data_IF_644125638038
#
_entry.id   IF_644125638038
#
_cell.length_a   1.000
_cell.length_b   1.000
_cell.length_c   1.000
_cell.angle_alpha   90.00
_cell.angle_beta   90.00
_cell.angle_gamma   90.00
#
_symmetry.space_group_name_H-M   'P 1'
#
loop_
_entity.id
_entity.type
_entity.pdbx_description
1 polymer ?
#
# COMPACT_ATOMS: atom_id res chain seq x y z
N UNK A 1 2.08 -17.54 -18.36
CA UNK A 1 1.78 -16.05 -18.27
C UNK A 1 1.23 -16.40 -16.78
N UNK A 2 1.68 -15.80 -15.66
CA UNK A 2 1.22 -15.84 -14.00
C UNK A 2 -0.17 -14.85 -14.73
N UNK A 3 -0.84 -15.94 -13.26
CA UNK A 3 -1.69 -15.37 -12.75
C UNK A 3 -1.87 -14.78 -11.42
N UNK A 4 -2.15 -13.80 -11.17
CA UNK A 4 -2.51 -13.01 -9.83
C UNK A 4 -3.83 -13.15 -9.34
N UNK A 5 -4.20 -12.96 -7.70
CA UNK A 5 -5.09 -12.04 -7.56
C UNK A 5 -4.87 -11.24 -6.63
N UNK A 6 -5.84 -10.40 -6.54
CA UNK A 6 -5.61 -8.71 -5.87
C UNK A 6 -6.55 -8.82 -4.27
N UNK A 7 -6.20 -8.87 -3.66
CA UNK A 7 -6.88 -9.09 -2.66
C UNK A 7 -7.03 -7.29 -1.55
N UNK A 8 -7.91 -7.11 -1.14
CA UNK A 8 -8.02 -5.75 -0.30
C UNK A 8 -7.38 -4.72 -1.25
N UNK A 9 -7.75 -5.03 -2.65
CA UNK A 9 -7.61 -3.79 -4.12
C UNK A 9 -7.34 -2.74 -3.70
N UNK A 10 -8.02 -2.22 -2.84
CA UNK A 10 -7.94 -1.11 -2.99
C UNK A 10 -8.16 0.18 -4.14
N UNK A 11 -7.33 0.57 -5.07
CA UNK A 11 -7.33 1.06 -6.32
C UNK A 11 -6.29 0.92 -7.04
N UNK A 12 -5.46 -0.51 -6.83
CA UNK A 12 -4.90 -1.64 -7.66
C UNK A 12 -3.47 -0.96 -7.60
N UNK A 13 -3.22 -0.52 -6.46
CA UNK A 13 -1.48 -0.12 -7.08
C UNK A 13 -0.78 -1.13 -6.45
N UNK A 14 -0.87 -2.42 -5.76
CA UNK A 14 -0.66 -3.50 -6.15
C UNK A 14 0.04 -4.42 -6.85
N UNK A 15 -1.36 -4.58 -7.63
CA UNK A 15 -1.63 -4.94 -9.12
C UNK A 15 -1.00 -3.71 -10.03
N UNK A 16 -0.92 -3.18 -10.50
CA UNK A 16 -0.15 -2.35 -11.26
C UNK A 16 0.88 -2.31 -11.22
N UNK A 17 1.73 -2.39 -10.39
CA UNK A 17 3.03 -2.75 -9.72
C UNK A 17 3.52 -4.07 -10.40
N UNK A 18 2.88 -5.31 -10.32
CA UNK A 18 2.88 -6.50 -10.84
C UNK A 18 2.69 -6.52 -12.62
N UNK A 19 1.62 -5.64 -13.11
CA UNK A 19 1.20 -5.36 -14.59
C UNK A 19 2.49 -4.79 -15.24
N UNK A 20 3.45 -3.79 -14.34
CA UNK A 20 4.71 -2.78 -14.52
C UNK A 20 5.94 -4.07 -15.09
N UNK A 21 6.05 -5.04 -13.66
CA UNK A 21 7.43 -5.82 -13.77
C UNK A 21 6.93 -6.98 -14.62
N UNK A 22 6.08 -7.49 -14.79
CA UNK A 22 5.86 -9.04 -15.67
C UNK A 22 5.10 -8.27 -16.79
N UNK A 23 6.14 -9.58 -17.99
CA UNK A 23 5.73 -9.63 -19.73
C UNK A 23 4.68 -10.55 -19.46
N UNK A 24 3.18 -10.25 -19.14
CA UNK A 24 2.18 -10.71 -19.21
C UNK A 24 1.56 -11.59 -17.82
N UNK A 25 1.65 -10.68 -16.75
CA UNK A 25 0.63 -11.34 -15.69
C UNK A 25 -0.94 -11.03 -16.13
N UNK A 26 -1.75 -11.80 -15.62
CA UNK A 26 -3.55 -11.60 -15.62
C UNK A 26 -3.92 -11.64 -14.33
N UNK A 27 -4.45 -10.53 -14.26
CA UNK A 27 -5.84 -10.51 -12.67
C UNK A 27 -6.29 -11.57 -13.00
N UNK A 28 -6.97 -12.44 -12.06
CA UNK A 28 -8.07 -13.59 -12.34
C UNK A 28 -9.12 -13.50 -10.90
N UNK A 29 -9.08 -12.23 -10.11
CA UNK A 29 -9.59 -12.08 -9.40
C UNK A 29 -9.08 -11.03 -8.31
N UNK A 30 -10.32 -9.90 -7.61
CA UNK A 30 -9.70 -8.93 -7.12
C UNK A 30 -10.83 -9.03 -6.45
N UNK A 31 -10.75 -8.45 -5.08
CA UNK A 31 -11.87 -8.21 -3.89
C UNK A 31 -11.82 -6.92 -2.98
N UNK A 32 -12.82 -5.98 -3.19
CA UNK A 32 -12.55 -4.88 -2.31
C UNK A 32 -13.91 -4.36 -2.10
N UNK A 33 -14.46 -3.89 -1.27
CA UNK A 33 -15.34 -3.87 0.09
C UNK A 33 -16.16 -2.26 -0.23
N UNK A 34 -15.17 -1.09 -0.87
CA UNK A 34 -15.38 -0.05 -0.67
C UNK A 34 -15.80 0.37 -1.67
N UNK A 35 -16.76 0.73 -2.01
CA UNK A 35 -17.51 0.89 -3.41
C UNK A 35 -16.98 2.10 -4.20
N UNK A 36 -15.97 3.11 -3.38
CA UNK A 36 -15.98 4.22 -4.46
C UNK A 36 -14.03 3.58 -4.56
N UNK A 37 -13.85 2.91 -4.22
CA UNK A 37 -12.05 2.47 -4.18
C UNK A 37 -12.66 0.85 -5.69
N UNK A 38 -13.94 0.58 -5.33
CA UNK A 38 -14.37 -0.23 -6.44
C UNK A 38 -13.93 0.25 -7.74
N UNK A 39 -14.85 1.49 -7.75
CA UNK A 39 -15.44 2.95 -9.33
C UNK A 39 -13.97 3.01 -9.82
N UNK A 40 -12.61 4.02 -9.01
CA UNK A 40 -11.90 3.68 -9.60
C UNK A 40 -11.06 2.47 -10.08
N UNK A 41 -10.76 1.32 -9.05
CA UNK A 41 -10.26 0.20 -9.96
C UNK A 41 -11.05 -0.03 -11.10
N UNK A 42 -12.31 -0.38 -11.02
CA UNK A 42 -12.85 -0.82 -12.84
C UNK A 42 -12.42 0.92 -13.55
N UNK A 43 -12.13 1.79 -13.58
CA UNK A 43 -12.02 3.08 -14.02
C UNK A 43 -10.43 2.63 -14.82
N UNK A 44 -9.47 2.04 -14.38
CA UNK A 44 -7.83 1.42 -14.29
C UNK A 44 -8.01 0.44 -14.74
N UNK A 45 -8.30 -0.50 -14.40
CA UNK A 45 -8.09 -1.93 -14.76
C UNK A 45 -9.03 -3.02 -15.77
N UNK A 46 -10.55 -1.94 -15.56
CA UNK A 46 -11.19 -2.63 -16.69
C UNK A 46 -12.02 -4.43 -16.93
N UNK A 47 -12.56 -4.59 -17.15
CA UNK A 47 -13.08 -5.59 -17.58
C UNK A 47 -13.72 -7.49 -16.68
N UNK A 48 -13.50 -6.88 -15.57
CA UNK A 48 -13.43 -8.13 -14.62
C UNK A 48 -14.47 -7.51 -13.16
N UNK A 49 -15.00 -8.65 -12.98
CA UNK A 49 -15.96 -8.37 -11.28
C UNK A 49 -15.12 -7.98 -10.29
N UNK A 50 -15.06 -6.87 -9.41
CA UNK A 50 -14.48 -7.22 -8.06
C UNK A 50 -15.29 -7.39 -7.09
N UNK A 51 -15.14 -8.64 -6.57
CA UNK A 51 -15.72 -9.26 -5.26
C UNK A 51 -15.81 -8.27 -4.44
N UNK A 52 -16.89 -8.58 -3.18
CA UNK A 52 -17.16 -7.51 -2.31
C UNK A 52 -16.09 -7.78 -0.94
N UNK A 53 -16.91 -8.46 -0.37
CA UNK A 53 -16.45 -8.90 0.98
C UNK A 53 -15.37 -10.03 1.24
N UNK A 54 -14.53 -10.17 1.11
CA UNK A 54 -13.14 -11.44 0.92
C UNK A 54 -13.75 -12.58 2.31
N UNK A 55 -14.38 -11.81 3.29
CA UNK A 55 -14.93 -13.01 4.51
C UNK A 55 -16.18 -13.43 4.53
N UNK A 56 -17.10 -13.34 3.41
CA UNK A 56 -18.02 -13.82 2.63
C UNK A 56 -17.74 -14.74 1.73
N UNK A 57 -16.83 -14.81 1.06
CA UNK A 57 -16.08 -15.37 -0.41
C UNK A 57 -16.16 -16.70 -0.14
N UNK A 58 -16.42 -17.97 -0.60
CA UNK A 58 -15.87 -18.70 -0.47
C UNK A 58 -15.06 -18.94 -1.30
N UNK A 59 -13.85 -20.31 -0.84
CA UNK A 59 -12.31 -20.32 -1.65
C UNK A 59 -12.64 -20.41 -2.92
N UNK A 60 -13.83 -21.84 -3.01
CA UNK A 60 -13.89 -22.61 -4.23
C UNK A 60 -14.52 -21.45 -5.30
N UNK A 61 -14.88 -20.53 -4.90
CA UNK A 61 -14.98 -19.51 -6.26
C UNK A 61 -13.96 -18.54 -5.97
N UNK A 62 -13.12 -18.78 -5.84
CA UNK A 62 -11.28 -17.93 -6.10
C UNK A 62 -10.75 -18.78 -7.18
N UNK A 63 -10.55 -18.41 -8.16
CA UNK A 63 -9.95 -19.00 -9.54
C UNK A 63 -8.62 -19.37 -9.28
N UNK A 64 -7.82 -21.05 -9.58
CA UNK A 64 -6.74 -21.09 -8.94
C UNK A 64 -5.57 -20.11 -9.76
N UNK A 65 -4.67 -19.18 -8.74
CA UNK A 65 -3.34 -18.35 -9.20
C UNK A 65 -1.91 -18.71 -9.19
N UNK A 66 -1.54 -18.14 -9.94
CA UNK A 66 -0.06 -18.44 -9.51
C UNK A 66 0.95 -17.60 -8.27
N UNK A 67 0.08 -16.23 -8.07
CA UNK A 67 0.74 -15.08 -6.70
C UNK A 67 -0.34 -14.64 -6.15
N UNK A 68 -0.81 -14.48 -5.24
CA UNK A 68 -1.54 -14.16 -4.42
C UNK A 68 -1.23 -12.14 -3.82
N UNK A 69 -1.86 -11.13 -3.72
CA UNK A 69 -1.06 -10.29 -3.41
C UNK A 69 -2.66 -9.39 -2.38
N UNK A 70 -2.13 -9.04 -1.68
CA UNK A 70 -2.87 -8.95 0.06
C UNK A 70 -1.85 -7.01 0.48
N UNK A 71 -2.75 -5.83 0.83
CA UNK A 71 -2.28 -4.81 1.82
C UNK A 71 -3.32 -5.00 2.59
N UNK A 72 -3.46 -5.70 3.52
CA UNK A 72 -4.28 -6.16 4.32
C UNK A 72 -4.28 -5.26 5.65
N UNK A 73 -5.67 -4.49 5.74
CA UNK A 73 -5.66 -3.88 7.61
C UNK A 73 -4.93 -3.99 8.38
N UNK A 74 -4.33 -2.86 8.99
CA UNK A 74 -3.56 -3.12 10.35
C UNK A 74 -4.47 -3.32 11.47
N UNK A 75 -4.85 -4.88 12.13
CA UNK A 75 -5.73 -4.95 13.35
C UNK A 75 -5.04 -6.23 14.18
N UNK A 76 -5.54 -5.70 15.67
CA UNK A 76 -4.99 -5.77 16.91
C UNK A 76 -5.15 -7.38 16.88
N UNK A 77 -4.09 -8.28 16.96
CA UNK A 77 -4.08 -10.13 17.04
C UNK A 77 -4.74 -10.45 18.49
N UNK A 78 -4.81 -9.91 19.59
CA UNK A 78 -4.84 -9.84 20.82
C UNK A 78 -6.11 -10.97 20.88
N UNK A 79 -6.91 -11.55 20.11
CA UNK A 79 -7.53 -12.59 20.92
C UNK A 79 -7.20 -13.54 20.02
N UNK A 80 -6.52 -13.95 19.32
CA UNK A 80 -6.31 -14.77 18.59
C UNK A 80 -5.28 -15.89 18.74
N UNK A 81 -4.60 -15.30 20.26
CA UNK A 81 -3.74 -15.97 20.94
C UNK A 81 -3.89 -17.15 22.06
N UNK A 82 -5.43 -17.01 22.49
CA UNK A 82 -5.72 -18.09 23.10
C UNK A 82 -6.03 -18.85 22.97
N UNK A 83 -5.60 -19.94 22.34
CA UNK A 83 -5.50 -21.45 22.11
C UNK A 83 -7.16 -22.07 22.23
N UNK A 84 -7.84 -21.21 21.16
CA UNK A 84 -8.94 -21.56 21.10
C UNK A 84 -9.37 -22.19 19.45
N UNK A 85 -8.74 -22.43 18.43
CA UNK A 85 -8.72 -23.41 17.22
C UNK A 85 -9.11 -22.20 16.77
N UNK A 86 -9.42 -22.62 15.49
CA UNK A 86 -9.75 -21.97 14.12
C UNK A 86 -10.87 -21.17 14.16
N UNK A 87 -12.11 -21.44 15.23
CA UNK A 87 -13.20 -20.49 15.68
C UNK A 87 -13.18 -19.30 16.30
N UNK A 88 -12.26 -18.74 16.43
CA UNK A 88 -11.41 -17.64 17.76
C UNK A 88 -10.88 -16.48 16.42
N UNK A 89 -10.77 -16.78 15.75
CA UNK A 89 -9.82 -16.07 14.18
C UNK A 89 -11.57 -14.80 13.63
N UNK A 90 -12.28 -14.68 14.15
CA UNK A 90 -13.37 -13.84 13.53
C UNK A 90 -13.31 -12.86 14.09
N UNK A 91 -12.27 -11.87 13.39
CA UNK A 91 -12.42 -10.19 13.19
C UNK A 91 -10.99 -10.30 12.84
N UNK A 92 -9.83 -10.79 12.07
CA UNK A 92 -8.70 -10.41 11.23
C UNK A 92 -8.83 -10.59 10.06
N UNK A 93 -8.46 -9.95 9.62
CA UNK A 93 -8.49 -10.24 8.13
C UNK A 93 -7.37 -11.02 7.32
N UNK A 94 -5.78 -11.09 8.06
CA UNK A 94 -4.94 -12.02 8.05
C UNK A 94 -5.46 -13.47 7.84
N UNK A 95 -6.33 -13.76 8.72
CA UNK A 95 -6.65 -15.17 8.94
C UNK A 95 -7.62 -15.53 7.26
N UNK A 96 -8.24 -14.66 6.73
CA UNK A 96 -8.54 -15.17 5.48
C UNK A 96 -7.92 -15.52 4.17
N UNK A 97 -6.55 -14.31 4.21
CA UNK A 97 -5.63 -14.55 3.19
C UNK A 97 -5.27 -15.91 3.75
N UNK A 98 -4.62 -16.51 4.85
CA UNK A 98 -4.53 -17.64 5.57
C UNK A 98 -5.04 -18.86 5.01
N UNK A 99 -6.81 -18.82 5.12
CA UNK A 99 -7.73 -19.58 4.80
C UNK A 99 -7.93 -20.21 3.00
N UNK A 100 -6.81 -18.46 1.81
CA UNK A 100 -7.08 -18.80 0.91
C UNK A 100 -5.72 -19.60 0.36
N UNK A 101 -4.47 -19.25 1.08
CA UNK A 101 -3.25 -19.63 0.97
C UNK A 101 -2.96 -20.97 1.42
N UNK A 102 -3.62 -21.85 2.60
CA UNK A 102 -4.00 -22.95 2.92
C UNK A 102 -4.36 -23.96 1.51
N UNK A 103 -5.86 -23.24 1.29
CA UNK A 103 -6.71 -24.36 0.29
C UNK A 103 -5.89 -23.83 -1.29
N UNK A 104 -5.61 -22.85 -1.92
CA UNK A 104 -4.81 -22.36 -3.48
C UNK A 104 -3.78 -22.58 -3.32
N UNK A 105 -2.92 -22.68 -2.62
CA UNK A 105 -1.35 -22.81 -2.41
C UNK A 105 -0.74 -22.30 -3.70
N UNK A 106 -0.79 -21.09 -3.78
CA UNK A 106 -0.23 -20.36 -5.16
C UNK A 106 1.12 -20.56 -5.05
N UNK A 107 2.12 -20.31 -6.18
CA UNK A 107 3.81 -20.43 -5.75
C UNK A 107 3.79 -19.34 -4.89
N UNK A 108 3.80 -18.33 -5.00
CA UNK A 108 4.16 -17.09 -4.15
C UNK A 108 3.06 -16.26 -3.83
N UNK A 109 3.39 -15.46 -2.59
CA UNK A 109 2.76 -14.33 -2.16
C UNK A 109 3.32 -13.05 -1.81
N UNK A 110 2.28 -11.95 -2.33
CA UNK A 110 3.16 -10.66 -1.58
C UNK A 110 2.24 -10.06 -0.64
N UNK A 111 1.99 -10.19 1.14
CA UNK A 111 1.85 -8.93 1.84
C UNK A 111 2.48 -7.63 1.86
N UNK A 112 1.92 -6.62 2.19
CA UNK A 112 2.17 -5.26 2.33
C UNK A 112 1.51 -5.04 3.87
N UNK A 113 2.21 -4.32 5.03
CA UNK A 113 1.37 -3.56 5.99
C UNK A 113 1.99 -2.77 6.84
N UNK A 114 1.65 -1.75 7.46
CA UNK A 114 2.20 -0.50 7.73
C UNK A 114 3.77 -0.98 8.63
N UNK A 115 4.71 -0.21 8.55
CA UNK A 115 5.83 -0.34 9.19
C UNK A 115 5.79 -1.26 11.05
N UNK A 116 4.81 -0.25 11.56
CA UNK A 116 4.78 -0.55 13.37
C UNK A 116 4.14 -2.18 13.49
N UNK A 117 3.99 -3.13 12.35
CA UNK A 117 3.66 -4.03 12.46
C UNK A 117 4.45 -5.09 13.73
N UNK A 118 6.21 -4.72 12.75
CA UNK A 118 7.33 -5.62 13.34
C UNK A 118 7.40 -5.08 14.78
N UNK A 119 6.94 -4.30 15.34
CA UNK A 119 7.09 -3.45 16.49
C UNK A 119 5.80 -4.20 17.71
N UNK A 120 4.43 -4.44 16.91
CA UNK A 120 3.06 -4.28 17.46
C UNK A 120 3.04 -5.97 18.74
N UNK A 121 2.53 -5.24 19.64
CA UNK A 121 2.74 -6.08 20.97
C UNK A 121 4.00 -6.81 21.10
N UNK A 122 4.73 -5.73 21.00
CA UNK A 122 6.58 -6.30 21.19
C UNK A 122 7.01 -7.27 20.34
N UNK A 123 6.60 -7.20 18.87
CA UNK A 123 6.89 -8.24 18.32
C UNK A 123 6.01 -9.65 18.07
N UNK A 124 5.33 -9.93 18.99
CA UNK A 124 4.34 -10.73 19.27
C UNK A 124 3.56 -11.09 17.97
N UNK A 125 2.96 -9.87 17.08
CA UNK A 125 2.10 -9.75 15.77
C UNK A 125 2.42 -10.32 15.01
N UNK A 126 3.98 -10.34 14.49
CA UNK A 126 4.78 -10.20 13.30
C UNK A 126 5.26 -11.68 13.59
N UNK A 127 5.34 -12.40 14.55
CA UNK A 127 5.95 -13.59 15.13
C UNK A 127 4.59 -14.51 14.48
N UNK A 128 3.70 -14.43 14.95
CA UNK A 128 2.36 -14.98 15.11
C UNK A 128 1.75 -15.48 13.61
N UNK A 129 1.96 -14.16 12.52
CA UNK A 129 1.82 -14.07 10.85
C UNK A 129 2.65 -14.74 10.55
N UNK A 130 4.22 -14.89 10.66
CA UNK A 130 5.04 -16.00 10.11
C UNK A 130 4.97 -16.63 10.83
N UNK A 131 4.70 -17.53 11.64
CA UNK A 131 4.49 -19.05 12.10
C UNK A 131 3.16 -19.46 11.38
N UNK A 132 2.39 -18.54 10.95
CA UNK A 132 1.11 -19.42 10.04
C UNK A 132 1.98 -19.73 8.68
N UNK A 133 2.18 -18.78 8.57
CA UNK A 133 2.38 -18.73 6.58
C UNK A 133 4.00 -19.82 6.41
N UNK A 134 4.32 -19.91 7.56
CA UNK A 134 5.07 -20.97 7.23
C UNK A 134 4.65 -22.31 7.57
N UNK A 135 3.73 -22.70 8.68
CA UNK A 135 2.83 -24.18 9.09
C UNK A 135 1.77 -23.72 7.42
N UNK A 136 1.28 -22.51 6.64
CA UNK A 136 0.73 -22.95 5.05
C UNK A 136 2.30 -23.27 4.24
N UNK A 137 3.07 -23.50 4.97
CA UNK A 137 3.98 -23.82 3.64
C UNK A 137 5.36 -23.62 3.31
N UNK A 138 4.84 -22.00 3.43
CA UNK A 138 6.02 -21.14 2.66
C UNK A 138 7.05 -20.81 3.44
N UNK A 139 8.26 -20.48 2.66
CA UNK A 139 9.62 -19.87 3.06
C UNK A 139 9.22 -18.47 2.80
N UNK A 140 9.18 -17.90 4.49
CA UNK A 140 8.50 -16.37 4.14
C UNK A 140 9.83 -15.25 3.94
N UNK A 141 10.30 -14.06 3.03
CA UNK A 141 11.39 -12.91 3.81
C UNK A 141 10.19 -11.87 4.15
N UNK A 142 10.84 -11.29 5.16
CA UNK A 142 10.89 -9.77 5.12
C UNK A 142 10.76 -9.06 4.83
N UNK A 143 11.23 -7.25 4.88
CA UNK A 143 11.57 -6.62 4.91
C UNK A 143 10.79 -5.17 5.10
N UNK A 144 11.29 -3.63 5.32
CA UNK A 144 10.66 -2.22 5.41
C UNK A 144 11.65 -1.58 4.78
N UNK A 145 10.65 -1.19 3.58
CA UNK A 145 11.34 -0.80 2.64
C UNK A 145 10.26 1.03 2.76
N UNK A 146 11.30 1.60 2.18
CA UNK A 146 10.54 3.50 1.97
C UNK A 146 11.05 3.93 0.56
N UNK A 147 9.56 4.62 0.42
CA UNK A 147 9.01 5.70 -0.74
C UNK A 147 10.11 5.96 -1.73
N UNK A 148 10.88 6.68 -0.72
CA UNK A 148 11.60 8.07 -1.05
C UNK A 148 13.39 6.78 -1.83
N UNK A 149 13.47 6.03 -1.17
CA UNK A 149 14.73 5.08 -1.69
C UNK A 149 14.13 4.40 -3.32
N UNK A 150 12.79 4.72 -3.30
CA UNK A 150 12.67 4.00 -4.90
C UNK A 150 11.44 4.85 -5.48
N UNK A 151 12.61 6.46 -5.55
CA UNK A 151 12.19 7.35 -6.58
C UNK A 151 11.00 8.29 -5.89
N UNK A 152 10.11 7.89 -5.26
CA UNK A 152 9.05 9.04 -4.40
C UNK A 152 9.30 9.88 -3.59
N UNK A 153 8.84 11.36 -3.85
CA UNK A 153 9.15 12.10 -2.36
C UNK A 153 8.04 11.85 -1.24
N UNK A 154 8.63 10.97 -0.57
CA UNK A 154 7.37 10.73 0.71
C UNK A 154 7.83 9.83 1.52
N UNK A 155 7.98 10.45 2.81
CA UNK A 155 8.56 9.85 3.90
C UNK A 155 8.08 8.61 4.29
N UNK A 156 7.24 7.75 3.04
CA UNK A 156 6.46 6.40 3.46
C UNK A 156 7.31 5.00 3.73
N UNK A 157 7.46 4.37 4.77
CA UNK A 157 8.09 3.16 5.27
C UNK A 157 6.99 1.93 5.09
N UNK A 158 6.69 1.21 5.27
CA UNK A 158 5.94 -0.58 4.52
C UNK A 158 7.10 -1.60 5.08
N UNK A 159 6.30 -2.52 5.70
CA UNK A 159 6.87 -3.78 5.96
C UNK A 159 6.04 -4.72 5.11
N UNK A 160 7.13 -5.24 4.33
CA UNK A 160 6.74 -6.31 3.09
C UNK A 160 6.75 -7.86 3.59
N UNK A 161 6.34 -8.45 3.13
CA UNK A 161 5.94 -10.34 3.53
C UNK A 161 6.43 -10.93 1.98
N UNK A 162 7.12 -11.56 1.36
CA UNK A 162 6.84 -12.32 0.54
C UNK A 162 7.51 -13.59 0.85
N UNK A 163 6.21 -14.61 0.00
CA UNK A 163 6.08 -15.90 0.54
C UNK A 163 6.46 -16.37 -0.78
N UNK A 164 7.45 -17.71 -0.64
CA UNK A 164 7.40 -19.12 -1.73
C UNK A 164 7.18 -20.06 -1.13
N UNK A 165 6.06 -20.65 -1.75
CA UNK A 165 6.17 -22.48 -1.43
C UNK A 165 6.91 -23.97 -1.72
N UNK A 166 7.93 -23.12 -2.97
CA UNK A 166 9.43 -23.91 -3.38
C UNK A 166 10.13 -23.21 -2.24
N UNK A 167 10.69 -23.80 -1.49
CA UNK A 167 11.64 -23.37 -0.52
C UNK A 167 13.68 -23.15 -1.48
N UNK A 168 13.17 -23.80 -2.41
CA UNK A 168 14.97 -23.73 -3.32
C UNK A 168 14.68 -21.92 -3.78
N UNK A 169 13.74 -21.71 -3.90
CA UNK A 169 13.63 -20.00 -4.20
C UNK A 169 14.62 -19.48 -3.22
N UNK A 170 15.25 -18.52 -4.05
CA UNK A 170 16.49 -17.64 -3.30
C UNK A 170 15.72 -16.28 -3.69
N UNK A 171 15.20 -15.46 -2.88
CA UNK A 171 14.96 -13.79 -2.87
C UNK A 171 15.67 -13.30 -2.18
N UNK A 172 15.77 -12.36 -2.76
CA UNK A 172 16.33 -10.74 -2.22
C UNK A 172 15.07 -9.77 -2.32
N UNK A 173 15.32 -8.89 -1.43
CA UNK A 173 14.47 -7.57 -1.43
C UNK A 173 15.23 -6.91 -2.32
N UNK A 174 15.01 -5.64 -2.98
CA UNK A 174 15.02 -4.68 -4.15
C UNK A 174 15.99 -3.80 -3.38
N UNK A 175 17.50 -3.16 -4.15
CA UNK A 175 17.88 -2.33 -3.44
C UNK A 175 17.38 -0.71 -3.75
N UNK A 176 17.61 0.32 -2.53
CA UNK A 176 17.69 1.80 -3.06
C UNK A 176 17.96 2.14 -4.43
N UNK A 177 17.56 2.64 -5.36
CA UNK A 177 17.93 3.44 -6.45
C UNK A 177 19.11 4.52 -6.42
N UNK A 178 19.37 5.37 -5.12
CA UNK A 178 20.36 5.71 -5.16
C UNK A 178 20.11 7.18 -5.61
N UNK A 179 18.59 7.17 -5.89
CA UNK A 179 18.03 8.88 -7.14
C UNK A 179 17.48 9.56 -5.95
N UNK A 180 18.12 10.90 -6.19
CA UNK A 180 17.62 11.89 -5.04
C UNK A 180 15.96 12.76 -5.03
N UNK A 181 15.15 12.49 -4.26
CA UNK A 181 14.17 12.93 -5.12
C UNK A 181 13.78 14.30 -4.19
N UNK A 182 12.59 14.84 -5.32
CA UNK A 182 12.44 16.34 -4.85
C UNK A 182 10.33 16.37 -4.82
N UNK A 183 10.27 16.88 -3.98
CA UNK A 183 8.97 17.07 -3.99
C UNK A 183 7.95 18.27 -4.87
N UNK A 184 9.10 18.62 -5.67
CA UNK A 184 8.62 19.71 -6.89
C UNK A 184 8.65 18.52 -8.08
N UNK A 185 8.89 17.28 -8.42
CA UNK A 185 9.10 16.29 -9.55
C UNK A 185 7.10 16.22 -9.63
N UNK A 186 6.34 15.69 -8.06
CA UNK A 186 5.12 15.32 -8.06
C UNK A 186 4.32 16.84 -8.42
N UNK A 187 4.50 17.78 -8.07
CA UNK A 187 3.24 18.98 -8.18
C UNK A 187 3.31 19.15 -9.59
N UNK A 188 1.90 20.32 -9.80
CA UNK A 188 1.33 20.32 -10.93
C UNK A 188 2.05 21.82 -11.18
N UNK A 189 2.15 22.08 -12.42
CA UNK A 189 2.69 23.78 -12.51
C UNK A 189 1.53 24.47 -12.46
N UNK A 190 0.24 24.38 -12.44
CA UNK A 190 -0.94 25.36 -12.40
C UNK A 190 -1.84 24.63 -11.31
N UNK A 191 -1.68 24.43 -10.16
CA UNK A 191 -3.03 24.06 -9.33
C UNK A 191 -3.85 24.38 -9.70
N UNK A 192 -5.06 24.36 -9.24
CA UNK A 192 -6.43 25.00 -9.21
C UNK A 192 -6.18 25.56 -7.72
N UNK A 193 -6.45 26.96 -7.46
CA UNK A 193 -6.50 27.81 -6.73
C UNK A 193 -7.58 27.15 -5.36
N UNK A 194 -8.42 26.15 -5.66
CA UNK A 194 -9.27 25.93 -4.86
C UNK A 194 -8.65 24.87 -3.65
N UNK A 195 -7.59 24.32 -4.10
CA UNK A 195 -6.55 23.93 -2.95
C UNK A 195 -5.67 24.94 -2.14
N UNK A 196 -6.28 26.08 -2.30
CA UNK A 196 -5.37 26.83 -1.64
C UNK A 196 -5.98 27.09 -0.01
N UNK A 197 -5.91 26.81 1.01
CA UNK A 197 -6.49 26.51 2.30
C UNK A 197 -7.15 28.14 2.78
N UNK A 198 -7.79 27.86 3.07
CA UNK A 198 -9.08 29.45 4.14
C UNK A 198 -8.06 29.26 5.57
N UNK A 199 -8.18 30.79 5.44
CA UNK A 199 -7.87 31.51 6.77
C UNK A 199 -8.11 31.05 8.09
N UNK A 200 -9.35 30.87 8.79
CA UNK A 200 -9.66 30.27 9.27
C UNK A 200 -8.94 28.53 9.76
N UNK A 201 -9.15 28.05 8.65
CA UNK A 201 -7.95 26.91 8.63
C UNK A 201 -6.78 26.68 8.81
N UNK A 202 -6.03 27.89 8.21
CA UNK A 202 -4.80 28.34 8.67
C UNK A 202 -4.16 28.54 9.90
N UNK A 203 -5.15 29.41 10.70
CA UNK A 203 -5.01 30.08 11.83
C UNK A 203 -4.93 28.78 12.27
N UNK A 204 -5.84 27.73 12.31
CA UNK A 204 -5.99 26.75 13.23
C UNK A 204 -5.07 26.00 13.29
N UNK A 205 -4.62 25.33 11.91
CA UNK A 205 -2.75 25.15 11.78
C UNK A 205 -2.05 25.54 12.62
N UNK A 206 -1.92 27.08 12.61
CA UNK A 206 -0.51 27.42 13.29
C UNK A 206 -0.93 27.43 14.63
N UNK A 207 -2.25 27.46 15.33
CA UNK A 207 -2.51 27.65 16.46
C UNK A 207 -2.27 25.83 16.94
N UNK A 208 -2.71 24.97 16.45
CA UNK A 208 -2.35 23.87 16.98
C UNK A 208 -1.04 23.27 17.05
N UNK A 209 -0.04 23.81 16.09
CA UNK A 209 1.31 23.61 16.02
C UNK A 209 1.92 24.59 17.35
N UNK A 210 1.59 25.87 17.80
CA UNK A 210 2.25 26.13 18.83
C UNK A 210 1.51 25.71 20.41
N UNK A 211 0.54 25.22 20.24
CA UNK A 211 -0.25 24.79 21.61
C UNK A 211 0.68 23.20 21.61
N UNK A 212 0.74 22.34 20.85
CA UNK A 212 1.71 21.08 20.59
C UNK A 212 2.98 21.83 21.06
N UNK A 213 3.43 22.83 20.27
CA UNK A 213 5.35 23.25 21.01
C UNK A 213 5.35 23.31 22.36
N UNK A 214 4.06 24.04 23.24
CA UNK A 214 3.83 24.49 24.36
C UNK A 214 3.86 23.24 25.61
N UNK A 215 2.97 22.73 24.54
CA UNK A 215 2.60 21.06 25.61
C UNK A 215 3.97 20.17 25.43
N UNK A 216 5.17 20.65 24.71
CA UNK A 216 6.14 19.46 24.74
C UNK A 216 6.07 18.26 23.45
N UNK A 217 5.31 18.34 22.85
CA UNK A 217 4.77 17.66 21.86
C UNK A 217 5.57 18.08 20.34
N UNK A 218 6.32 17.24 19.68
CA UNK A 218 6.81 17.43 18.21
C UNK A 218 6.11 17.06 17.33
N UNK A 219 4.57 17.35 17.20
CA UNK A 219 3.50 16.91 16.04
C UNK A 219 2.89 18.14 15.60
N UNK A 220 2.81 18.67 13.81
CA UNK A 220 2.58 19.41 13.54
C UNK A 220 1.89 19.70 12.32
N UNK A 221 1.59 20.83 11.48
CA UNK A 221 1.40 20.46 9.99
C UNK A 221 2.38 20.35 9.58
N UNK A 222 2.72 19.41 8.82
CA UNK A 222 3.76 19.83 7.62
C UNK A 222 4.26 20.79 6.37
N UNK A 223 4.45 21.34 6.30
CA UNK A 223 5.14 22.30 5.01
C UNK A 223 6.20 22.47 4.25
N UNK A 224 5.71 22.05 3.13
CA UNK A 224 6.79 21.71 2.60
C UNK A 224 7.02 22.86 0.90
N UNK A 225 7.98 22.72 0.23
CA UNK A 225 8.11 23.31 -0.85
C UNK A 225 8.66 22.43 -2.25
N UNK A 226 9.57 22.92 -3.56
CA UNK A 226 9.51 22.36 -4.63
C UNK A 226 10.58 21.43 -4.14
N UNK A 227 11.37 22.22 -3.83
CA UNK A 227 12.91 22.42 -3.20
C UNK A 227 13.24 20.85 -1.91
N UNK A 228 11.55 20.66 -0.96
CA UNK A 228 11.57 20.18 -0.43
C UNK A 228 12.43 18.51 -0.51
N UNK A 229 13.49 17.96 -0.13
CA UNK A 229 13.36 16.07 -0.93
C UNK A 229 12.19 15.68 -0.65
N UNK A 230 11.41 15.54 0.40
CA UNK A 230 10.10 14.75 0.34
C UNK A 230 9.20 14.96 1.54
N UNK A 231 8.10 14.81 1.17
CA UNK A 231 6.77 15.05 2.43
C UNK A 231 6.64 14.01 3.62
N UNK A 232 5.88 14.30 4.27
CA UNK A 232 5.67 13.00 5.22
C UNK A 232 4.49 12.49 4.86
N UNK A 233 4.04 11.21 5.19
CA UNK A 233 3.23 10.33 4.79
C UNK A 233 1.77 10.59 4.48
N UNK A 234 1.73 10.35 3.17
CA UNK A 234 -0.54 10.93 3.17
C UNK A 234 -1.44 9.99 3.76
N UNK A 235 -2.02 10.30 4.67
CA UNK A 235 -2.43 9.07 5.44
C UNK A 235 -3.91 9.27 4.64
N UNK A 236 -5.06 8.26 5.07
CA UNK A 236 -6.29 8.36 4.25
C UNK A 236 -7.53 9.81 5.38
N UNK A 237 -6.65 10.49 6.63
CA UNK A 237 -7.58 11.22 7.01
C UNK A 237 -7.20 12.55 6.72
N UNK A 238 -6.20 12.55 5.03
CA UNK A 238 -5.45 13.94 4.57
C UNK A 238 -6.90 14.39 3.91
N UNK A 239 -8.10 14.22 3.84
CA UNK A 239 -9.00 14.83 3.08
C UNK A 239 -9.81 15.72 4.48
N UNK A 240 -9.38 15.26 5.90
CA UNK A 240 -10.03 16.48 6.77
C UNK A 240 -9.61 17.58 6.51
N UNK A 241 -7.95 17.84 6.64
CA UNK A 241 -7.58 18.92 6.64
C UNK A 241 -6.06 19.40 6.03
N UNK A 242 -5.56 18.41 5.67
CA UNK A 242 -4.22 18.28 4.97
C UNK A 242 -3.06 18.64 5.95
N UNK A 243 -3.36 18.36 6.69
CA UNK A 243 -2.47 18.87 7.90
C UNK A 243 -1.14 17.97 7.72
N UNK A 244 -0.75 17.07 6.72
CA UNK A 244 0.37 15.84 6.94
C UNK A 244 1.26 16.97 6.11
N UNK A 245 0.91 17.28 5.01
CA UNK A 245 1.33 17.83 3.43
C UNK A 245 0.68 19.15 3.10
N UNK A 246 1.29 20.27 3.31
CA UNK A 246 0.71 21.32 2.85
C UNK A 246 2.16 22.11 1.93
N UNK A 247 1.62 22.55 1.08
CA UNK A 247 2.69 23.07 -0.62
C UNK A 247 2.67 24.61 -0.27
N UNK A 248 3.76 25.44 0.51
CA UNK A 248 4.08 26.71 0.29
C UNK A 248 3.99 27.01 -0.96
N UNK A 249 3.14 28.58 -0.44
CA UNK A 249 3.10 29.29 -1.98
C UNK A 249 3.15 30.77 -1.71
N UNK A 250 4.37 31.31 -2.55
CA UNK A 250 4.95 32.89 -2.35
C UNK A 250 4.10 33.99 -2.61
N UNK A 251 3.35 34.83 -1.08
CA UNK A 251 2.89 35.52 -1.25
C UNK A 251 1.05 35.06 -1.04
N UNK A 252 0.64 34.01 -0.48
CA UNK A 252 -0.42 33.11 -0.63
C UNK A 252 -0.08 32.37 0.51
N UNK A 253 -1.42 31.93 0.87
CA UNK A 253 -1.86 31.22 2.29
C UNK A 253 -1.39 29.66 1.47
N UNK A 254 -0.56 28.26 2.30
CA UNK A 254 -0.74 27.28 1.82
C UNK A 254 -1.49 26.54 1.31
N UNK A 255 -0.87 25.70 0.23
CA UNK A 255 -2.61 24.95 -0.45
C UNK A 255 -2.14 23.42 0.04
N UNK A 256 -3.08 22.64 -0.02
CA UNK A 256 -3.41 21.13 -0.63
C UNK A 256 -2.86 20.44 -1.47
N UNK A 257 -1.90 19.39 -1.39
CA UNK A 257 -1.58 18.81 -2.94
C UNK A 257 -2.72 18.59 -3.84
N UNK A 258 -3.02 18.12 -4.96
CA UNK A 258 -4.28 17.94 -5.71
C UNK A 258 -4.50 16.37 -5.73
N UNK A 259 -5.45 15.73 -6.07
CA UNK A 259 -5.78 14.48 -6.71
C UNK A 259 -4.52 14.19 -7.21
N UNK A 260 -4.52 14.38 -8.32
CA UNK A 260 -3.24 14.50 -9.19
C UNK A 260 -2.10 14.02 -8.64
N UNK A 261 -1.60 14.99 -7.38
CA UNK A 261 -0.44 15.57 -7.11
C UNK A 261 -0.09 14.19 -6.14
N UNK A 262 -1.45 13.59 -5.52
CA UNK A 262 -1.56 12.54 -4.65
C UNK A 262 -1.14 11.13 -5.26
N UNK A 263 -1.40 11.47 -6.55
CA UNK A 263 -1.10 10.27 -7.41
C UNK A 263 0.13 9.70 -7.73
N UNK A 264 0.54 10.77 -8.03
CA UNK A 264 2.05 10.71 -8.33
C UNK A 264 3.15 10.44 -6.82
N UNK A 265 2.32 11.06 -5.93
CA UNK A 265 2.88 10.67 -4.69
C UNK A 265 3.05 9.59 -4.06
N UNK A 266 2.25 8.46 -4.86
CA UNK A 266 2.33 7.21 -4.95
C UNK A 266 3.10 6.44 -5.92
N UNK A 267 3.19 6.95 -6.71
CA UNK A 267 4.35 6.85 -8.15
C UNK A 267 3.02 6.41 -8.78
N UNK A 268 1.53 6.47 -9.40
CA UNK A 268 0.64 6.30 -10.12
C UNK A 268 0.87 7.20 -11.02
N UNK A 269 1.09 6.48 -12.33
CA UNK A 269 0.86 7.34 -13.81
C UNK A 269 -0.04 8.57 -14.07
N UNK A 270 0.31 9.78 -14.73
CA UNK A 270 -0.53 10.52 -15.43
C UNK A 270 -1.75 10.15 -15.89
N UNK A 271 -1.72 9.09 -16.68
CA UNK A 271 -2.94 8.37 -17.70
C UNK A 271 -3.81 7.56 -16.38
N UNK A 272 -3.86 7.29 -14.58
CA UNK A 272 -4.41 7.07 -14.00
C UNK A 272 -5.97 7.59 -14.11
N UNK A 273 -7.10 7.58 -13.94
CA UNK A 273 -8.51 7.35 -13.72
C UNK A 273 -8.50 8.06 -12.64
N UNK A 274 -9.05 9.44 -11.85
CA UNK A 274 -9.47 9.81 -10.87
C UNK A 274 -10.80 10.18 -10.62
N UNK A 275 -12.22 8.94 -10.63
CA UNK A 275 -13.75 9.58 -11.10
C UNK A 275 -13.98 9.52 -9.89
N UNK A 276 -13.76 10.04 -9.15
CA UNK A 276 -14.86 10.19 -7.64
C UNK A 276 -13.95 11.70 -6.96
N UNK A 277 -14.81 11.97 -6.16
CA UNK A 277 -14.50 13.31 -5.46
C UNK A 277 -13.15 13.36 -5.06
N UNK A 278 -12.59 14.81 -4.42
CA UNK A 278 -11.51 14.79 -4.22
C UNK A 278 -11.04 14.66 -2.78
N UNK A 279 -11.83 14.37 -1.90
CA UNK A 279 -11.94 13.60 -0.93
C UNK A 279 -12.24 11.87 -0.18
N UNK A 280 -12.81 11.46 -1.73
CA UNK A 280 -12.51 10.24 -1.71
C UNK A 280 -11.14 9.79 -2.45
N UNK A 281 -10.82 10.90 -3.01
CA UNK A 281 -8.89 10.68 -3.90
C UNK A 281 -8.35 10.22 -2.53
N UNK A 282 -8.57 11.74 -1.47
CA UNK A 282 -7.38 11.28 -0.79
C UNK A 282 -7.61 10.35 0.29
N UNK A 283 -8.72 9.28 0.28
CA UNK A 283 -8.86 8.82 1.06
C UNK A 283 -8.32 7.39 0.35
N UNK A 284 -8.10 7.54 -0.73
CA UNK A 284 -7.73 6.04 -1.38
C UNK A 284 -6.00 6.83 -2.10
N UNK A 285 -5.38 7.30 -2.01
CA UNK A 285 -4.30 7.79 -1.68
C UNK A 285 -3.24 6.84 -0.73
N UNK A 286 -4.39 7.88 0.04
CA UNK A 286 -3.83 7.50 1.79
C UNK A 286 -3.62 6.18 2.44
N UNK A 287 -4.47 5.32 1.44
CA UNK A 287 -4.94 3.89 2.13
C UNK A 287 -3.78 3.37 0.71
N UNK A 288 -3.29 3.58 -0.81
CA UNK A 288 -3.10 2.93 -1.30
C UNK A 288 -1.68 2.57 -1.08
N UNK A 289 -0.94 1.53 -1.61
CA UNK A 289 0.77 1.52 -1.82
C UNK A 289 1.31 2.28 -2.27
N UNK A 290 2.98 2.22 -2.22
CA UNK A 290 4.04 3.04 -3.37
C UNK A 290 4.18 2.09 -4.65
N UNK A 291 3.64 2.60 -5.92
CA UNK A 291 3.52 1.43 -7.15
C UNK A 291 4.82 1.28 -7.45
N UNK A 292 6.30 2.26 -8.05
CA UNK A 292 7.46 2.03 -7.70
C UNK A 292 8.00 0.77 -6.64
N UNK A 293 7.61 0.91 -5.37
CA UNK A 293 8.17 0.27 -4.47
C UNK A 293 7.78 -1.39 -4.61
N UNK A 294 6.20 -1.54 -5.26
CA UNK A 294 5.77 -2.81 -5.48
C UNK A 294 6.28 -3.07 -6.62
N UNK A 295 6.49 -2.64 -8.05
CA UNK A 295 7.54 -3.10 -9.05
C UNK A 295 8.58 -3.37 -8.94
N UNK A 296 9.18 -3.12 -8.02
CA UNK A 296 11.14 -3.09 -7.54
C UNK A 296 10.64 -4.78 -7.57
N UNK A 297 9.90 -4.59 -6.17
CA UNK A 297 9.20 -6.40 -5.34
C UNK A 297 9.24 -7.46 -6.59
N UNK A 298 8.22 -7.08 -7.27
CA UNK A 298 7.64 -7.51 -8.76
C UNK A 298 8.81 -8.06 -9.39
N UNK A 299 9.47 -7.41 -9.77
CA UNK A 299 10.62 -7.50 -10.00
C UNK A 299 11.87 -8.71 -10.18
N UNK A 300 12.32 -8.37 -9.00
CA UNK A 300 12.63 -9.35 -7.70
C UNK A 300 11.79 -10.54 -7.65
N UNK A 301 11.00 -10.69 -7.54
CA UNK A 301 9.63 -11.91 -7.51
C UNK A 301 9.84 -12.62 -8.64
N UNK A 302 9.70 -12.00 -9.90
CA UNK A 302 9.77 -12.49 -11.21
C UNK A 302 10.89 -13.53 -11.20
N UNK A 303 12.27 -12.58 -10.85
CA UNK A 303 13.80 -13.07 -11.50
C UNK A 303 14.05 -14.48 -10.59
N UNK A 304 13.29 -14.41 -9.19
CA UNK A 304 13.62 -15.76 -8.25
C UNK A 304 12.80 -16.82 -8.60
N UNK A 305 11.61 -16.45 -9.68
CA UNK A 305 10.55 -18.00 -9.84
C UNK A 305 10.80 -18.44 -11.07
N UNK A 306 11.25 -17.33 -11.68
CA UNK A 306 12.13 -17.87 -13.15
C UNK A 306 13.09 -18.74 -12.95
N UNK A 307 14.37 -18.38 -12.32
CA UNK A 307 15.79 -19.06 -12.21
C UNK A 307 15.45 -20.71 -11.48
N UNK A 308 14.26 -20.70 -10.82
CA UNK A 308 14.10 -22.05 -10.44
C UNK A 308 13.42 -23.16 -11.55
N UNK A 309 12.57 -22.76 -12.48
CA UNK A 309 12.29 -23.10 -13.70
C UNK A 309 13.18 -23.64 -14.18
N UNK A 310 14.00 -22.77 -15.08
CA UNK A 310 15.47 -22.91 -15.45
C UNK A 310 16.41 -24.34 -14.79
N UNK A 311 16.18 -24.29 -13.90
CA UNK A 311 16.95 -25.53 -12.91
C UNK A 311 16.40 -26.76 -13.03
N UNK A 312 14.98 -27.14 -13.62
CA UNK A 312 14.39 -28.40 -13.63
C UNK A 312 14.35 -28.93 -15.42
N UNK A 313 15.17 -27.92 -16.17
CA UNK A 313 15.22 -28.30 -17.57
C UNK A 313 16.32 -28.94 -17.48
#
# INVERSE_FOLDING_TARGET
>A
MFKIIDLFAGIGGIRLGFEQAFDGVRCVFSSEIDKYAVQTYQANHGGETVCGDITQTDVADIPDHDILLAGFPCQPFSQAGLKKGFADTRGTLFFDIERILLAKKPQAFLLENVKQLKGHDKGRTLQVILAHLQQAGYKVYTEVLKARDFGIPQNRERIYLVGFLNHDVDFRFPQPIGQATAVGDILEAYPDEKYTISDKLWQGHQRRKAENRAAGKGFGYGLFNAESAYTNTISARYYKDGSEILIEQPGKKPRKITPREAARLQGFPDSFQIPVSDAQAYRQFGNSVCVPVIRAIAEQMKAALSAVSDRKV
#
